data_IF_714088675137
#
_entry.id   IF_714088675137
#
_cell.length_a   1.000
_cell.length_b   1.000
_cell.length_c   1.000
_cell.angle_alpha   90.00
_cell.angle_beta   90.00
_cell.angle_gamma   90.00
#
_symmetry.space_group_name_H-M   'P 1'
#
loop_
_entity.id
_entity.type
_entity.pdbx_description
1 polymer ?
#
# COMPACT_ATOMS: atom_id res chain seq x y z
N UNK A 1 -7.57 11.79 6.13
CA UNK A 1 -6.52 10.80 6.14
C UNK A 1 -7.35 9.69 6.88
N UNK A 2 -6.61 8.57 6.51
CA UNK A 2 -7.00 7.37 7.13
C UNK A 2 -5.68 6.22 7.15
N UNK A 3 -5.65 5.73 8.45
CA UNK A 3 -4.46 4.60 9.00
C UNK A 3 -5.01 3.37 8.62
N UNK A 4 -4.33 2.48 8.14
CA UNK A 4 -4.42 0.88 7.85
C UNK A 4 -3.28 0.32 8.74
N UNK A 5 -3.63 0.03 10.00
CA UNK A 5 -2.74 -0.54 10.61
C UNK A 5 -2.48 -2.47 10.65
N UNK A 6 -1.03 -2.81 11.12
CA UNK A 6 -0.90 -4.46 11.23
C UNK A 6 -1.01 -4.91 9.96
N UNK A 7 -0.33 -4.58 9.05
CA UNK A 7 -0.11 -4.81 7.49
C UNK A 7 1.10 -5.88 7.21
N UNK A 8 0.71 -7.11 6.83
CA UNK A 8 1.85 -7.63 6.36
C UNK A 8 1.97 -7.65 4.77
N UNK A 9 3.25 -7.62 3.67
CA UNK A 9 3.49 -7.31 2.99
C UNK A 9 4.18 -8.99 2.76
N UNK A 10 4.13 -9.52 1.33
CA UNK A 10 4.00 -10.68 1.28
C UNK A 10 5.17 -10.31 -0.64
N UNK A 11 6.15 -10.53 -1.00
CA UNK A 11 7.03 -10.52 -2.20
C UNK A 11 7.40 -11.75 -2.64
N UNK A 12 6.71 -11.86 -4.01
CA UNK A 12 7.08 -13.14 -5.21
C UNK A 12 8.50 -12.19 -5.67
N UNK A 13 9.61 -13.30 -5.92
CA UNK A 13 10.93 -12.90 -6.42
C UNK A 13 11.33 -13.92 -7.70
N UNK A 14 12.14 -13.82 -8.42
CA UNK A 14 12.74 -14.51 -9.25
C UNK A 14 11.61 -15.61 -10.26
N UNK A 15 10.95 -15.23 -10.75
CA UNK A 15 8.98 -15.91 -11.12
C UNK A 15 9.46 -15.46 -12.86
N UNK A 16 9.13 -16.18 -13.81
CA UNK A 16 9.04 -15.54 -14.94
C UNK A 16 7.39 -14.76 -15.28
N UNK A 17 7.16 -14.18 -16.04
CA UNK A 17 6.49 -13.55 -15.99
C UNK A 17 5.50 -13.98 -17.67
N UNK A 18 5.02 -15.27 -16.77
CA UNK A 18 3.94 -16.32 -17.56
C UNK A 18 2.76 -15.85 -17.78
N UNK A 19 1.90 -16.23 -19.12
CA UNK A 19 0.31 -15.32 -18.48
C UNK A 19 -0.21 -16.19 -18.14
N UNK A 20 -1.39 -15.76 -17.17
CA UNK A 20 -1.80 -16.15 -16.13
C UNK A 20 -1.44 -16.75 -14.48
N UNK A 21 -0.30 -16.13 -14.32
CA UNK A 21 0.83 -16.25 -13.41
C UNK A 21 -0.36 -15.20 -12.40
N UNK A 22 -0.24 -14.00 -12.47
CA UNK A 22 -1.43 -13.12 -11.52
C UNK A 22 -2.65 -13.65 -11.21
N UNK A 23 -3.38 -14.09 -12.40
CA UNK A 23 -4.97 -14.81 -11.93
C UNK A 23 -4.75 -16.29 -11.14
N UNK A 24 -3.55 -16.47 -11.86
CA UNK A 24 -3.33 -18.20 -10.35
C UNK A 24 -3.27 -17.89 -9.22
N UNK A 25 -2.55 -16.82 -9.14
CA UNK A 25 -2.15 -16.38 -7.36
C UNK A 25 -3.17 -16.03 -6.83
N UNK A 26 -3.69 -14.65 -7.56
CA UNK A 26 -4.69 -13.86 -6.69
C UNK A 26 -6.30 -14.90 -6.98
N UNK A 27 -6.74 -16.01 -7.95
CA UNK A 27 -7.73 -16.69 -7.60
C UNK A 27 -7.41 -17.45 -6.46
N UNK A 28 -6.33 -18.14 -6.46
CA UNK A 28 -5.92 -18.89 -4.90
C UNK A 28 -6.20 -17.89 -3.62
N UNK A 29 -5.65 -16.94 -3.69
CA UNK A 29 -5.41 -16.15 -2.13
C UNK A 29 -7.51 -15.57 -2.25
N UNK A 30 -8.32 -15.39 -3.22
CA UNK A 30 -9.78 -15.15 -3.35
C UNK A 30 -10.07 -16.69 -3.09
N UNK A 31 -10.26 -17.51 -2.89
CA UNK A 31 -10.83 -18.68 -2.48
C UNK A 31 -10.82 -19.12 -1.08
N UNK A 32 -9.63 -18.70 -0.67
CA UNK A 32 -9.31 -18.67 0.96
C UNK A 32 -9.79 -17.03 1.64
N UNK A 33 -10.77 -16.44 0.97
CA UNK A 33 -11.37 -15.15 1.47
C UNK A 33 -10.14 -14.34 2.01
N UNK A 34 -9.11 -14.63 1.38
CA UNK A 34 -7.76 -13.00 1.95
C UNK A 34 -8.20 -11.77 0.85
N UNK A 35 -8.05 -11.16 1.37
CA UNK A 35 -8.34 -9.94 0.75
C UNK A 35 -6.66 -9.06 0.57
N UNK A 36 -6.22 -8.53 -0.76
CA UNK A 36 -5.24 -8.17 -0.87
C UNK A 36 -5.32 -6.85 -1.54
N UNK A 37 -3.97 -6.12 -0.70
CA UNK A 37 -4.33 -4.59 -1.47
C UNK A 37 -2.57 -4.04 -1.71
N UNK A 38 -2.35 -2.98 -2.56
CA UNK A 38 -1.04 -2.73 -2.45
C UNK A 38 -0.96 -3.38 -3.50
N UNK A 39 -1.33 -3.78 -4.61
CA UNK A 39 -0.31 -4.68 -5.88
C UNK A 39 0.58 -4.05 -6.28
N UNK A 40 1.67 -4.48 -6.41
CA UNK A 40 2.69 -4.04 -7.00
C UNK A 40 3.45 -4.97 -7.89
N UNK A 41 3.47 -4.80 -9.26
CA UNK A 41 4.52 -5.63 -9.82
C UNK A 41 5.58 -4.94 -10.77
N UNK A 42 6.78 -5.63 -10.84
CA UNK A 42 7.53 -4.63 -11.85
C UNK A 42 8.91 -6.16 -12.69
N UNK A 43 8.93 -5.70 -13.25
CA UNK A 43 9.82 -6.57 -14.19
C UNK A 43 11.29 -5.93 -14.14
N UNK A 44 12.09 -7.21 -13.70
CA UNK A 44 13.98 -7.61 -13.73
C UNK A 44 14.63 -8.41 -14.35
N UNK A 45 14.69 -7.82 -16.18
CA UNK A 45 14.75 -8.73 -16.93
C UNK A 45 13.93 -9.74 -17.23
N UNK A 46 14.20 -10.58 -17.41
CA UNK A 46 13.59 -11.92 -17.75
C UNK A 46 12.84 -12.71 -16.36
N UNK A 47 12.47 -11.88 -15.34
CA UNK A 47 12.14 -12.49 -14.04
C UNK A 47 11.32 -11.23 -13.69
N UNK A 48 10.21 -11.45 -12.99
CA UNK A 48 9.44 -10.66 -12.43
C UNK A 48 9.50 -10.48 -10.88
N UNK A 49 8.39 -9.54 -10.17
CA UNK A 49 8.59 -9.21 -8.57
C UNK A 49 7.21 -9.03 -8.62
N UNK A 50 6.37 -9.87 -7.73
CA UNK A 50 5.04 -9.13 -7.42
C UNK A 50 5.10 -9.06 -5.95
N UNK A 51 4.97 -8.37 -5.56
CA UNK A 51 4.54 -7.70 -3.98
C UNK A 51 3.23 -7.36 -3.83
N UNK A 52 2.10 -7.67 -2.76
CA UNK A 52 1.16 -6.97 -2.46
C UNK A 52 0.94 -6.68 -0.50
N UNK A 53 -0.14 -6.64 -0.03
CA UNK A 53 0.14 -6.40 1.19
C UNK A 53 -1.50 -7.13 1.46
N UNK A 54 -1.27 -7.38 3.09
CA UNK A 54 -2.60 -8.20 3.96
C UNK A 54 -3.12 -8.31 5.05
N UNK A 55 -3.71 -8.06 5.79
CA UNK A 55 -4.25 -8.35 7.22
C UNK A 55 -3.15 -8.67 7.63
N UNK A 56 -2.88 -8.74 9.19
CA UNK A 56 -1.79 -9.65 9.47
C UNK A 56 -2.57 -11.14 9.97
N UNK A 57 -3.56 -11.13 9.97
CA UNK A 57 -4.40 -12.18 10.48
C UNK A 57 -4.44 -12.96 9.30
N UNK A 58 -4.09 -12.22 8.13
CA UNK A 58 -4.41 -13.26 7.07
C UNK A 58 -2.98 -13.50 6.06
N UNK A 59 -1.92 -13.37 6.97
CA UNK A 59 -0.40 -13.78 6.48
C UNK A 59 -0.20 -14.71 6.56
N UNK A 60 -1.08 -15.76 7.75
CA UNK A 60 -0.05 -16.75 7.72
C UNK A 60 -0.82 -17.79 6.15
N UNK A 61 -1.82 -17.90 6.58
CA UNK A 61 -2.57 -18.36 4.74
C UNK A 61 -2.20 -17.62 3.82
N UNK A 62 -2.10 -16.54 3.27
CA UNK A 62 -1.32 -16.14 2.22
C UNK A 62 -0.08 -16.19 1.84
N UNK A 63 1.01 -16.96 3.56
CA UNK A 63 2.51 -17.77 2.50
C UNK A 63 2.12 -18.77 2.75
N UNK A 64 0.92 -19.88 2.98
CA UNK A 64 1.28 -21.28 2.83
C UNK A 64 1.00 -21.24 1.01
N UNK A 65 -0.15 -20.10 0.53
CA UNK A 65 -0.61 -20.62 -0.59
C UNK A 65 0.47 -19.91 -1.40
N UNK A 66 0.90 -18.93 -1.36
CA UNK A 66 2.26 -18.57 -2.12
C UNK A 66 2.83 -19.34 -2.24
N UNK A 67 3.61 -19.97 -1.07
CA UNK A 67 4.42 -21.22 -0.80
C UNK A 67 4.12 -22.37 -1.92
N UNK A 68 2.71 -23.20 -2.28
CA UNK A 68 1.86 -23.17 -2.81
C UNK A 68 2.01 -23.17 -4.29
N UNK A 69 1.89 -21.98 -4.28
CA UNK A 69 1.76 -21.58 -5.88
C UNK A 69 3.34 -21.79 -6.73
N UNK A 70 4.44 -21.36 -5.76
CA UNK A 70 5.84 -21.41 -6.34
C UNK A 70 6.11 -22.84 -5.98
N UNK A 71 5.73 -23.59 -5.33
CA UNK A 71 5.98 -25.12 -5.52
C UNK A 71 5.87 -25.51 -6.88
N UNK A 72 4.65 -25.16 -7.15
CA UNK A 72 4.02 -25.88 -8.52
C UNK A 72 4.61 -25.22 -9.65
N UNK A 73 5.04 -24.16 -9.64
CA UNK A 73 5.66 -23.47 -10.73
C UNK A 73 7.14 -23.75 -10.98
N UNK A 74 7.46 -24.26 -9.91
CA UNK A 74 8.97 -25.02 -9.63
C UNK A 74 10.45 -23.47 -9.90
N UNK A 75 9.69 -22.42 -9.80
CA UNK A 75 10.61 -21.61 -8.99
C UNK A 75 9.78 -20.41 -8.58
N UNK A 76 10.97 -19.68 -8.20
CA UNK A 76 10.47 -18.39 -7.72
C UNK A 76 11.05 -18.92 -6.03
N UNK A 77 11.39 -17.27 -5.43
CA UNK A 77 11.67 -16.94 -3.87
C UNK A 77 10.29 -15.88 -3.33
N UNK A 78 10.10 -16.12 -2.15
CA UNK A 78 9.01 -15.63 -0.92
C UNK A 78 10.53 -14.97 0.20
N UNK A 79 9.70 -13.88 0.06
CA UNK A 79 10.25 -12.47 1.28
C UNK A 79 8.34 -12.32 2.05
N UNK A 80 8.59 -12.18 3.27
CA UNK A 80 7.38 -11.64 4.10
C UNK A 80 8.24 -10.34 4.79
N UNK A 81 7.17 -9.33 5.00
CA UNK A 81 7.78 -8.30 5.90
C UNK A 81 6.09 -8.60 6.71
N UNK A 82 6.58 -7.83 8.36
CA UNK A 82 5.07 -7.72 8.80
C UNK A 82 5.78 -6.48 9.51
N UNK A 83 4.82 -5.67 10.51
CA UNK A 83 4.97 -4.73 11.07
C UNK A 83 5.08 -3.56 10.07
N UNK A 84 3.62 -3.39 9.19
CA UNK A 84 3.80 -2.43 8.08
C UNK A 84 2.19 -1.83 8.45
N UNK A 85 2.05 -0.75 8.37
CA UNK A 85 0.65 0.32 8.43
C UNK A 85 1.02 0.77 7.18
N UNK A 86 -0.36 1.09 7.08
CA UNK A 86 -0.50 2.35 5.65
C UNK A 86 -1.39 3.92 6.03
N UNK A 87 -0.70 4.82 5.55
CA UNK A 87 -1.34 5.86 5.75
C UNK A 87 -1.85 7.08 4.37
N UNK A 88 -3.03 7.43 4.43
CA UNK A 88 -3.48 7.81 3.17
C UNK A 88 -4.04 9.08 3.41
N UNK A 89 -4.27 9.71 2.18
CA UNK A 89 -5.46 10.66 1.98
C UNK A 89 -5.86 10.61 0.83
N UNK A 90 -7.00 11.24 1.01
CA UNK A 90 -8.16 10.65 -0.11
C UNK A 90 -8.58 12.30 -0.14
N UNK A 91 -9.16 12.30 -1.44
CA UNK A 91 -9.56 13.95 -1.68
C UNK A 91 -10.14 13.77 -3.39
N UNK A 92 -11.35 14.46 -3.44
CA UNK A 92 -12.15 14.17 -4.94
C UNK A 92 -10.76 15.57 -5.52
N UNK A 93 -10.92 15.01 -7.32
CA UNK A 93 -10.08 15.93 -7.87
C UNK A 93 -8.36 16.12 -7.31
N UNK A 94 -7.96 15.48 -6.76
CA UNK A 94 -6.46 15.32 -6.59
C UNK A 94 -5.68 15.07 -8.08
N UNK A 95 -6.27 15.03 -9.07
CA UNK A 95 -5.66 14.99 -10.07
C UNK A 95 -5.27 16.06 -10.82
N UNK A 96 -6.17 17.32 -10.50
CA UNK A 96 -6.38 18.32 -10.55
C UNK A 96 -5.15 19.61 -9.95
N UNK A 97 -4.75 18.85 -8.76
CA UNK A 97 -4.50 19.37 -7.58
C UNK A 97 -2.52 19.75 -7.58
N UNK A 98 -1.83 20.07 -8.32
CA UNK A 98 -0.20 19.37 -8.66
C UNK A 98 0.22 20.11 -7.29
N UNK A 99 0.66 19.02 -6.49
CA UNK A 99 0.95 19.23 -4.97
C UNK A 99 1.16 18.59 -3.91
N UNK A 100 -0.41 17.90 -4.39
CA UNK A 100 -1.21 16.88 -3.16
C UNK A 100 0.37 15.87 -2.80
N UNK A 101 0.74 15.38 -3.46
CA UNK A 101 1.44 14.15 -3.15
C UNK A 101 2.88 15.00 -2.55
N UNK A 102 3.30 16.01 -2.95
CA UNK A 102 4.64 16.37 -2.46
C UNK A 102 4.54 17.14 -1.53
N UNK A 103 3.16 17.56 -0.70
CA UNK A 103 3.07 17.73 0.61
C UNK A 103 3.08 16.67 1.45
N UNK A 104 1.87 15.48 1.10
CA UNK A 104 2.03 14.46 2.04
C UNK A 104 3.69 13.93 2.40
N UNK A 105 4.85 13.73 1.24
CA UNK A 105 5.97 13.28 1.12
C UNK A 105 6.85 13.89 2.04
N UNK A 106 6.78 15.39 1.46
CA UNK A 106 7.61 16.51 2.30
C UNK A 106 7.15 15.90 4.01
N UNK A 107 5.91 16.54 4.48
CA UNK A 107 5.63 16.31 5.23
C UNK A 107 5.98 14.92 6.56
N UNK A 108 5.94 14.07 5.69
CA UNK A 108 6.31 12.37 6.07
C UNK A 108 7.84 12.50 6.20
N UNK A 109 8.59 13.05 5.31
CA UNK A 109 10.11 13.22 5.37
C UNK A 109 10.80 13.94 6.43
N UNK A 110 10.24 15.57 6.83
CA UNK A 110 10.36 16.80 7.45
C UNK A 110 9.94 15.61 9.11
N UNK A 111 9.37 14.84 9.46
CA UNK A 111 9.17 14.13 10.71
C UNK A 111 10.07 12.81 10.55
N UNK A 112 10.53 12.39 9.76
CA UNK A 112 11.64 11.22 9.68
C UNK A 112 11.01 10.27 9.65
N UNK A 113 9.69 10.15 8.70
CA UNK A 113 9.35 8.87 8.80
C UNK A 113 9.31 8.28 6.99
N UNK A 114 9.94 6.97 7.23
CA UNK A 114 10.44 6.34 6.20
C UNK A 114 8.90 5.89 5.59
N UNK A 115 9.14 5.98 3.72
CA UNK A 115 8.59 5.53 3.11
C UNK A 115 8.81 3.98 2.62
N UNK A 116 7.80 3.19 2.57
CA UNK A 116 8.32 1.89 1.59
C UNK A 116 8.00 1.60 0.45
N UNK A 117 6.74 1.84 0.27
CA UNK A 117 5.98 1.88 -0.74
C UNK A 117 4.84 3.06 -1.14
N UNK A 118 4.86 3.61 -2.46
CA UNK A 118 3.87 4.60 -2.81
C UNK A 118 2.35 4.08 -3.38
N UNK A 119 1.57 4.23 -3.11
CA UNK A 119 0.44 3.98 -4.41
C UNK A 119 -0.52 5.14 -4.40
N UNK A 120 -1.23 5.64 -5.75
CA UNK A 120 -1.66 6.52 -6.38
C UNK A 120 -2.39 6.23 -7.39
N UNK A 121 -4.35 7.01 -6.87
CA UNK A 121 -4.92 6.88 -7.41
C UNK A 121 -5.68 8.10 -7.74
N UNK A 122 -6.67 8.42 -8.59
CA UNK A 122 -7.56 9.60 -9.00
C UNK A 122 -7.68 10.49 -7.65
N UNK A 123 -8.44 10.15 -6.64
CA UNK A 123 -8.62 10.56 -4.99
C UNK A 123 -7.96 9.76 -4.48
N UNK A 124 -7.05 9.17 -4.51
CA UNK A 124 -6.26 8.27 -3.02
C UNK A 124 -4.63 8.42 -3.15
N UNK A 125 -3.93 8.97 -2.15
CA UNK A 125 -2.30 9.03 -2.04
C UNK A 125 -2.03 8.00 -0.96
N UNK A 126 -1.57 6.31 -1.39
CA UNK A 126 -0.81 6.26 0.18
C UNK A 126 0.43 5.84 0.31
N UNK A 127 0.45 5.64 1.58
CA UNK A 127 2.21 5.38 1.96
C UNK A 127 2.41 3.74 2.73
N UNK A 128 3.27 3.03 2.60
CA UNK A 128 3.07 1.68 3.30
C UNK A 128 5.00 2.47 4.21
N UNK A 129 4.20 2.32 5.32
CA UNK A 129 5.79 2.81 6.42
C UNK A 129 5.58 1.68 7.57
N UNK A 130 6.57 1.98 8.46
CA UNK A 130 6.86 1.30 9.77
C UNK A 130 5.30 1.26 10.60
N UNK A 131 4.91 0.05 11.35
CA UNK A 131 3.89 0.14 11.79
C UNK A 131 3.58 1.37 13.05
N UNK A 132 5.04 1.02 13.78
CA UNK A 132 5.47 1.94 14.93
C UNK A 132 5.33 3.39 14.68
N UNK A 133 5.43 3.83 13.18
CA UNK A 133 5.52 4.89 12.82
C UNK A 133 3.43 5.80 12.39
N UNK A 134 3.17 4.77 12.76
CA UNK A 134 1.71 4.73 12.33
C UNK A 134 0.39 5.97 12.43
N UNK A 135 0.25 6.11 14.18
CA UNK A 135 -0.27 6.95 14.80
C UNK A 135 0.44 8.80 14.35
N UNK A 136 1.79 8.65 14.11
CA UNK A 136 2.65 9.91 13.97
C UNK A 136 2.61 10.47 12.67
N UNK A 137 2.88 9.27 11.93
CA UNK A 137 2.31 9.49 10.12
C UNK A 137 0.83 10.26 10.35
N UNK A 138 0.01 9.46 10.75
CA UNK A 138 -1.18 10.30 10.32
C UNK A 138 -1.33 11.66 10.81
N UNK A 139 -0.92 11.78 12.64
CA UNK A 139 -1.06 13.03 12.82
C UNK A 139 -0.57 14.39 11.70
N UNK A 140 0.82 14.15 11.48
CA UNK A 140 1.50 14.43 10.55
C UNK A 140 1.01 14.87 9.32
N UNK A 141 0.67 13.78 8.41
CA UNK A 141 -0.14 14.18 7.40
C UNK A 141 -1.39 15.05 8.00
N UNK A 142 -2.03 14.60 8.49
CA UNK A 142 -3.49 15.40 9.07
C UNK A 142 -2.86 16.88 9.16
N UNK A 143 -2.19 17.05 9.80
CA UNK A 143 -1.65 18.54 9.88
C UNK A 143 -0.99 19.20 9.20
N UNK A 144 -0.68 18.78 8.01
CA UNK A 144 -0.20 18.78 6.77
C UNK A 144 -1.07 19.64 6.08
N UNK A 145 -2.14 19.03 6.13
CA UNK A 145 -3.47 19.24 5.08
C UNK A 145 -4.46 20.41 5.68
N UNK A 146 -3.55 20.61 6.99
CA UNK A 146 -4.99 21.40 7.81
C UNK A 146 -6.06 20.75 8.11
N UNK A 147 -6.25 19.81 8.34
CA UNK A 147 -7.86 18.69 8.99
C UNK A 147 -7.55 18.78 10.22
N UNK A 148 -7.79 20.01 10.86
CA UNK A 148 -8.09 19.81 12.44
C UNK A 148 -8.79 18.47 13.17
N UNK A 149 -8.42 18.18 14.47
CA UNK A 149 -8.37 16.97 15.39
C UNK A 149 -9.69 17.09 15.43
N UNK A 150 -10.74 16.49 14.98
CA UNK A 150 -11.96 17.04 14.65
C UNK A 150 -12.64 14.91 14.80
N UNK A 151 -12.95 14.36 15.44
CA UNK A 151 -13.51 13.52 15.77
C UNK A 151 -13.83 12.23 14.48
N UNK A 152 -13.21 11.83 13.97
CA UNK A 152 -13.40 10.54 13.43
C UNK A 152 -14.26 10.41 12.36
N UNK A 153 -14.13 11.52 11.08
CA UNK A 153 -15.10 11.93 10.54
C UNK A 153 -14.41 11.58 8.72
N UNK A 154 -14.53 10.59 7.74
CA UNK A 154 -13.94 10.75 6.52
C UNK A 154 -14.12 12.32 5.74
N UNK A 155 -12.74 12.92 6.06
CA UNK A 155 -13.13 14.30 5.43
C UNK A 155 -12.59 14.50 4.18
N UNK A 156 -14.29 14.97 3.21
CA UNK A 156 -13.64 15.15 1.99
C UNK A 156 -12.90 16.54 1.89
N UNK A 157 -12.22 16.46 1.17
CA UNK A 157 -11.17 17.78 0.99
C UNK A 157 -11.92 18.68 -0.13
N UNK A 158 -12.49 19.46 1.39
CA UNK A 158 -12.95 21.08 0.04
C UNK A 158 -11.99 21.79 -0.56
N UNK A 159 -11.54 20.89 -1.24
CA UNK A 159 -10.32 22.80 -2.34
C UNK A 159 -10.81 24.20 -2.17
N UNK A 160 -10.47 24.93 -1.70
CA UNK A 160 -11.05 26.18 -2.18
C UNK A 160 -10.54 26.80 -3.50
N UNK A 161 -11.20 26.48 -4.24
CA UNK A 161 -11.16 26.73 -5.91
C UNK A 161 -10.71 28.62 -5.85
N UNK A 162 -10.42 29.29 -5.24
CA UNK A 162 -9.81 30.82 -5.04
C UNK A 162 -9.10 31.12 -5.73
N UNK A 163 -7.75 30.42 -6.48
CA UNK A 163 -6.13 31.02 -6.96
C UNK A 163 -6.35 30.29 -8.04
N UNK A 164 -7.10 31.39 -8.72
CA UNK A 164 -6.14 31.11 -10.41
C UNK A 164 -5.44 31.85 -10.56
#
# INVERSE_FOLDING_TARGET
CALKDELGRVSIRQVRNVVGLQGRLFTALAHSNIVVDDIVQTEQGAATMIAFTVEHEDLGDAKQIVARTLTELGEGEMSVEVGLAKVSVVGVGMKSHAGVASRMFRALGDAGIGIHNITTSEIKISCIIDHAEGQRALETVHSAFGLGLGNGATIAMQIDSSRV
#
